data_IF_301976587615
#
_entry.id   IF_301976587615
#
_cell.length_a   1.000
_cell.length_b   1.000
_cell.length_c   1.000
_cell.angle_alpha   90.00
_cell.angle_beta   90.00
_cell.angle_gamma   90.00
#
_symmetry.space_group_name_H-M   'P 1'
#
loop_
_entity.id
_entity.type
_entity.pdbx_description
1 polymer ?
#
# COMPACT_ATOMS: atom_id res chain seq x y z
N UNK A 1 -9.04 25.97 -24.82
CA UNK A 1 -8.77 24.58 -24.31
C UNK A 1 -9.58 23.51 -24.59
N UNK A 2 -9.61 22.88 -25.31
CA UNK A 2 -10.75 21.77 -25.82
C UNK A 2 -11.27 21.08 -24.62
N UNK A 3 -12.00 21.17 -23.94
CA UNK A 3 -12.37 20.06 -22.84
C UNK A 3 -12.78 18.80 -24.04
N UNK A 4 -11.14 17.67 -23.94
CA UNK A 4 -11.84 16.68 -24.43
C UNK A 4 -13.18 15.80 -23.22
N UNK A 5 -13.59 15.40 -24.48
CA UNK A 5 -15.23 14.98 -23.99
C UNK A 5 -14.64 13.52 -23.92
N UNK A 6 -14.15 12.86 -22.31
CA UNK A 6 -13.83 11.56 -22.45
C UNK A 6 -15.48 11.06 -22.66
N UNK A 7 -15.41 10.45 -23.38
CA UNK A 7 -16.56 9.62 -23.67
C UNK A 7 -16.72 8.33 -22.36
N UNK A 8 -17.52 8.35 -21.50
CA UNK A 8 -17.31 7.54 -20.40
C UNK A 8 -18.49 6.54 -20.78
N UNK A 9 -18.15 5.32 -20.49
CA UNK A 9 -19.76 3.95 -21.00
C UNK A 9 -20.08 3.94 -19.59
N UNK A 10 -21.70 4.26 -20.48
CA UNK A 10 -22.74 4.17 -19.17
C UNK A 10 -22.73 2.83 -18.32
N UNK A 11 -22.32 2.04 -18.56
CA UNK A 11 -22.34 1.12 -17.91
C UNK A 11 -20.57 1.13 -16.76
N UNK A 12 -20.36 1.25 -16.96
CA UNK A 12 -18.92 2.43 -15.86
C UNK A 12 -19.57 3.47 -15.31
N UNK A 13 -20.13 4.15 -15.44
CA UNK A 13 -21.04 5.34 -14.80
C UNK A 13 -21.68 4.35 -13.74
N UNK A 14 -22.64 3.55 -14.21
CA UNK A 14 -24.17 2.71 -13.46
C UNK A 14 -23.24 2.04 -12.32
N UNK A 15 -22.16 1.35 -12.76
CA UNK A 15 -21.11 0.67 -11.41
C UNK A 15 -20.38 1.57 -10.68
N UNK A 16 -19.52 2.82 -11.09
CA UNK A 16 -19.53 3.76 -9.94
C UNK A 16 -20.40 4.46 -9.15
N UNK A 17 -21.86 4.62 -9.61
CA UNK A 17 -22.86 5.01 -8.95
C UNK A 17 -23.46 3.47 -7.86
N UNK A 18 -23.76 2.58 -8.21
CA UNK A 18 -23.83 1.36 -7.37
C UNK A 18 -22.61 0.77 -6.43
N UNK A 19 -21.17 1.10 -6.52
CA UNK A 19 -19.84 0.71 -6.06
C UNK A 19 -19.75 2.24 -4.91
N UNK A 20 -20.38 3.43 -5.26
CA UNK A 20 -19.91 4.59 -4.23
C UNK A 20 -21.00 4.49 -3.10
N UNK A 21 -22.52 3.49 -3.16
CA UNK A 21 -23.32 4.28 -2.46
C UNK A 21 -23.38 2.36 -1.22
N UNK A 22 -21.87 2.02 -1.34
CA UNK A 22 -21.48 0.97 -0.13
C UNK A 22 -21.83 1.09 1.21
N UNK A 23 -22.99 0.22 1.89
CA UNK A 23 -23.11 0.50 2.74
C UNK A 23 -21.89 -0.18 3.86
N UNK A 24 -21.01 -0.33 4.80
CA UNK A 24 -20.54 -0.95 5.91
C UNK A 24 -21.26 -1.94 6.68
N UNK A 25 -21.31 -3.44 7.08
CA UNK A 25 -21.73 -4.04 7.53
C UNK A 25 -21.34 -4.08 8.80
N UNK A 26 -22.23 -4.04 9.78
CA UNK A 26 -22.52 -3.15 11.58
C UNK A 26 -22.56 -4.95 11.45
N UNK A 27 -21.09 -4.98 12.60
CA UNK A 27 -20.69 -6.25 13.39
C UNK A 27 -19.51 -5.99 14.30
N UNK A 28 -19.73 -5.90 15.06
CA UNK A 28 -18.55 -5.56 16.60
C UNK A 28 -17.23 -6.03 16.06
N UNK A 29 -17.43 -7.55 15.53
CA UNK A 29 -16.14 -8.18 15.75
C UNK A 29 -15.23 -7.40 14.47
N UNK A 30 -16.12 -7.15 13.08
CA UNK A 30 -15.35 -6.00 11.88
C UNK A 30 -15.09 -4.50 12.48
N UNK A 31 -15.29 -4.11 13.54
CA UNK A 31 -15.31 -2.97 14.58
C UNK A 31 -13.93 -2.85 14.70
N UNK A 32 -14.31 -4.18 15.35
CA UNK A 32 -12.98 -4.50 16.59
C UNK A 32 -11.69 -4.41 15.54
N UNK A 33 -11.78 -5.29 14.39
CA UNK A 33 -10.73 -5.82 13.06
C UNK A 33 -10.11 -4.50 12.56
N UNK A 34 -11.28 -3.43 12.23
CA UNK A 34 -10.83 -1.93 11.26
C UNK A 34 -9.96 -1.20 12.18
N UNK A 35 -10.40 -1.53 13.62
CA UNK A 35 -9.95 -0.38 14.63
C UNK A 35 -8.10 -1.25 14.80
N UNK A 36 -7.74 -2.29 14.80
CA UNK A 36 -6.53 -3.34 14.29
C UNK A 36 -5.72 -2.64 13.20
N UNK A 37 -6.69 -2.23 12.27
CA UNK A 37 -6.08 -1.82 10.60
C UNK A 37 -5.57 -0.79 10.36
N UNK A 38 -6.59 0.08 11.45
CA UNK A 38 -6.14 1.77 11.67
C UNK A 38 -5.03 1.87 12.45
N UNK A 39 -4.49 0.46 13.81
CA UNK A 39 -3.65 1.32 14.38
C UNK A 39 -2.30 0.21 13.32
N UNK A 40 -2.45 -0.34 12.67
CA UNK A 40 -1.62 -1.19 11.54
C UNK A 40 -0.96 -0.35 10.78
N UNK A 41 -1.86 1.28 10.29
CA UNK A 41 -1.41 2.00 9.26
C UNK A 41 0.00 2.67 9.33
N UNK A 42 0.53 2.75 10.58
CA UNK A 42 1.80 3.35 10.78
C UNK A 42 2.99 2.68 9.97
N UNK A 43 2.46 1.39 10.25
CA UNK A 43 4.03 0.05 9.78
C UNK A 43 3.66 0.01 8.46
N UNK A 44 2.45 0.09 7.59
CA UNK A 44 2.13 0.04 5.83
C UNK A 44 2.53 0.65 5.54
N UNK A 45 3.55 1.05 4.40
CA UNK A 45 4.51 2.03 3.54
C UNK A 45 3.44 2.23 2.44
N UNK A 46 2.41 1.15 1.53
CA UNK A 46 1.89 1.42 0.64
C UNK A 46 1.33 0.49 0.38
N UNK A 47 -0.50 0.28 -0.06
CA UNK A 47 -1.90 -0.58 -0.76
C UNK A 47 -1.68 -0.28 -2.11
N UNK A 48 -2.18 -1.63 -2.94
CA UNK A 48 -2.45 -1.83 -3.95
C UNK A 48 -3.29 -2.21 -3.98
N UNK A 49 -4.37 -2.00 -4.87
CA UNK A 49 -5.76 -2.44 -4.71
C UNK A 49 -6.37 -2.57 -6.46
N UNK A 50 -6.67 -3.48 -6.58
CA UNK A 50 -8.30 -3.75 -7.88
C UNK A 50 -9.27 -3.76 -7.28
N UNK A 51 -9.77 -3.41 -6.14
CA UNK A 51 -10.94 -2.59 -5.53
C UNK A 51 -11.49 -1.24 -6.04
N UNK A 52 -12.86 -1.11 -6.29
CA UNK A 52 -12.98 0.23 -6.94
C UNK A 52 -13.46 0.95 -5.76
N UNK A 53 -14.00 0.53 -4.75
CA UNK A 53 -14.64 1.41 -3.66
C UNK A 53 -13.89 2.44 -2.97
N UNK A 54 -13.87 3.24 -2.32
CA UNK A 54 -13.30 4.43 -1.29
C UNK A 54 -12.80 3.58 0.18
N UNK A 55 -13.33 2.46 0.60
CA UNK A 55 -13.17 2.11 1.78
C UNK A 55 -11.32 2.01 2.48
N UNK A 56 -10.66 1.52 1.86
CA UNK A 56 -9.36 1.92 2.22
C UNK A 56 -8.92 3.74 2.35
N UNK A 57 -9.29 4.58 1.47
CA UNK A 57 -9.12 5.89 1.65
C UNK A 57 -9.39 6.65 2.81
N UNK A 58 -10.44 5.64 3.32
CA UNK A 58 -11.10 6.20 4.62
C UNK A 58 -10.46 5.54 5.73
N UNK A 59 -9.82 4.74 5.96
CA UNK A 59 -9.07 3.83 6.56
C UNK A 59 -7.46 4.98 6.98
N UNK A 60 -6.90 4.61 6.06
CA UNK A 60 -5.62 5.03 5.63
C UNK A 60 -5.24 6.60 5.24
N UNK A 61 -5.79 7.38 5.16
CA UNK A 61 -5.40 8.67 4.89
C UNK A 61 -4.51 8.94 3.47
N UNK A 62 -4.15 7.95 2.69
CA UNK A 62 -3.48 8.16 1.74
C UNK A 62 -4.14 8.58 0.63
N UNK A 63 -3.05 9.21 -0.40
CA UNK A 63 -3.61 9.99 -1.48
C UNK A 63 -3.84 8.59 -2.94
N UNK A 64 -5.02 8.56 -3.10
CA UNK A 64 -5.08 7.16 -4.25
C UNK A 64 -4.97 8.24 -5.90
N UNK A 65 -3.85 7.33 -5.64
CA UNK A 65 -3.47 7.39 -6.71
C UNK A 65 -4.15 6.27 -8.17
N UNK A 66 -5.03 6.63 -9.31
CA UNK A 66 -5.99 5.89 -9.66
C UNK A 66 -5.08 5.72 -11.63
N UNK A 67 -5.09 4.41 -12.21
CA UNK A 67 -4.38 4.26 -13.44
C UNK A 67 -3.36 4.24 -13.68
N UNK A 68 -2.58 6.16 -14.28
CA UNK A 68 -1.32 6.13 -14.92
C UNK A 68 -0.64 7.58 -13.49
N UNK A 69 -1.64 7.54 -12.64
CA UNK A 69 -1.09 9.00 -11.61
C UNK A 69 0.35 7.70 -10.78
N UNK A 70 0.46 7.00 -10.93
CA UNK A 70 0.84 5.72 -10.16
C UNK A 70 2.47 6.39 -11.02
N UNK A 71 2.70 6.50 -12.32
CA UNK A 71 3.86 6.60 -12.28
C UNK A 71 4.91 7.74 -11.84
N UNK A 72 6.20 7.73 -11.19
CA UNK A 72 6.73 9.20 -10.76
C UNK A 72 6.12 9.34 -9.19
N UNK A 73 5.62 8.54 -8.11
CA UNK A 73 4.68 8.89 -7.20
C UNK A 73 5.76 8.30 -6.10
N UNK A 74 5.93 9.16 -4.89
CA UNK A 74 6.35 8.11 -3.80
C UNK A 74 5.44 7.15 -3.35
N UNK A 75 5.88 5.86 -2.96
CA UNK A 75 5.75 5.07 -2.35
C UNK A 75 5.02 5.33 -1.20
N UNK A 76 5.82 5.54 -0.40
CA UNK A 76 5.29 6.30 0.99
C UNK A 76 4.14 6.61 0.94
N UNK A 77 2.79 5.81 1.94
CA UNK A 77 1.70 6.85 2.53
C UNK A 77 1.10 6.79 0.73
N UNK A 78 0.82 6.19 -0.06
CA UNK A 78 0.34 5.91 -1.48
C UNK A 78 -0.03 4.71 -1.40
N UNK A 79 -1.95 4.86 -1.96
CA UNK A 79 -2.83 4.02 -2.39
C UNK A 79 -3.14 4.10 -3.79
N UNK A 80 -2.50 3.01 -4.31
CA UNK A 80 -2.52 2.61 -5.82
C UNK A 80 -3.66 1.65 -6.23
N UNK A 81 -4.59 2.41 -7.04
CA UNK A 81 -5.95 1.67 -7.59
C UNK A 81 -5.75 1.69 -8.94
N UNK A 82 -5.03 0.52 -9.10
CA UNK A 82 -4.49 -0.43 -10.32
C UNK A 82 -5.58 -0.59 -11.36
N UNK A 83 -6.80 -0.85 -11.11
CA UNK A 83 -7.79 -1.02 -11.74
C UNK A 83 -9.05 -0.23 -12.23
N UNK A 84 -8.60 1.55 -11.61
CA UNK A 84 -9.90 2.45 -11.87
C UNK A 84 -9.83 2.79 -10.01
N UNK A 85 -10.88 3.81 -10.00
CA UNK A 85 -11.65 4.29 -8.36
C UNK A 85 -13.03 4.30 -9.02
N UNK A 86 -14.08 4.54 -8.11
CA UNK A 86 -15.46 4.67 -8.55
C UNK A 86 -15.15 6.75 -8.85
N UNK A 87 -14.95 7.22 -8.04
CA UNK A 87 -14.35 8.71 -8.19
C UNK A 87 -13.99 9.26 -9.45
N UNK A 88 -13.53 8.18 -10.73
CA UNK A 88 -13.37 8.17 -11.66
C UNK A 88 -13.54 7.35 -13.11
N UNK A 89 -14.97 7.12 -12.97
CA UNK A 89 -15.81 5.91 -14.19
C UNK A 89 -14.81 5.41 -15.05
N UNK A 90 -14.28 6.54 -15.83
CA UNK A 90 -13.51 6.57 -17.55
C UNK A 90 -11.96 5.58 -17.22
N UNK A 91 -11.82 5.97 -15.71
CA UNK A 91 -10.41 4.83 -15.71
C UNK A 91 -10.71 3.10 -14.96
N UNK A 92 -11.78 2.93 -14.38
CA UNK A 92 -12.13 1.76 -14.73
C UNK A 92 -12.24 0.65 -15.37
N UNK A 93 -11.02 -0.84 -14.98
CA UNK A 93 -11.09 -1.47 -15.93
C UNK A 93 -11.69 -2.73 -15.63
N UNK A 94 -13.32 -3.11 -16.65
CA UNK A 94 -13.85 -4.18 -16.18
C UNK A 94 -14.07 -4.92 -17.50
N UNK A 95 -14.31 -4.03 -18.65
CA UNK A 95 -14.82 -5.02 -19.83
C UNK A 95 -12.99 -5.37 -20.79
N UNK A 96 -13.31 -6.58 -21.61
CA UNK A 96 -12.14 -6.84 -22.20
C UNK A 96 -11.38 -5.79 -22.88
N UNK A 97 -12.18 -5.00 -23.35
CA UNK A 97 -11.21 -3.94 -24.10
C UNK A 97 -10.85 -3.12 -22.86
N UNK A 98 -10.91 -2.45 -22.08
CA UNK A 98 -10.38 -1.83 -21.22
C UNK A 98 -8.79 -2.81 -20.56
N UNK A 99 -9.34 -4.71 -20.21
CA UNK A 99 -7.93 -5.09 -19.94
C UNK A 99 -7.36 -5.05 -21.40
N UNK A 100 -7.64 -5.15 -22.61
CA UNK A 100 -6.55 -4.97 -23.53
C UNK A 100 -5.67 -3.67 -23.36
N UNK A 101 -6.66 -2.76 -23.35
CA UNK A 101 -5.91 -1.26 -23.02
C UNK A 101 -4.81 -1.21 -21.86
N UNK A 102 -5.50 -1.83 -20.59
CA UNK A 102 -4.69 -1.84 -19.65
C UNK A 102 -3.16 -2.56 -19.82
N UNK A 103 -3.33 -3.70 -20.32
CA UNK A 103 -2.35 -4.80 -20.36
C UNK A 103 -0.94 -3.90 -20.95
N UNK A 104 -1.16 -3.40 -22.07
CA UNK A 104 0.01 -2.27 -22.66
C UNK A 104 0.26 -1.36 -22.01
N UNK A 105 -0.40 -0.66 -21.02
CA UNK A 105 0.05 0.43 -20.31
C UNK A 105 0.64 -0.40 -18.97
N UNK A 106 -0.13 -1.52 -19.14
CA UNK A 106 0.45 -2.23 -17.29
C UNK A 106 1.84 -2.54 -17.41
N UNK A 107 2.80 -2.44 -18.30
CA UNK A 107 3.61 -2.57 -18.48
C UNK A 107 5.11 -1.70 -17.28
N UNK A 108 4.24 -0.33 -17.31
CA UNK A 108 5.34 0.53 -16.76
C UNK A 108 4.78 0.67 -15.28
N UNK A 109 3.88 -0.15 -14.60
CA UNK A 109 2.70 -0.05 -13.64
C UNK A 109 3.71 -1.36 -12.98
N UNK A 110 4.00 -2.35 -13.76
CA UNK A 110 4.31 -3.98 -13.47
C UNK A 110 5.82 -3.50 -12.97
N UNK A 111 6.81 -2.75 -13.52
CA UNK A 111 7.92 -2.53 -13.56
C UNK A 111 7.89 -1.69 -12.10
N UNK A 112 7.09 -0.85 -11.94
CA UNK A 112 7.33 -0.26 -10.20
C UNK A 112 6.80 -0.97 -9.20
N UNK A 113 5.95 -1.69 -9.74
CA UNK A 113 5.24 -2.97 -8.29
C UNK A 113 6.34 -3.83 -8.35
N UNK A 114 7.54 -4.43 -9.32
CA UNK A 114 8.34 -5.04 -9.40
C UNK A 114 9.13 -4.36 -8.52
N UNK A 115 9.37 -3.51 -8.48
CA UNK A 115 10.84 -2.36 -7.77
C UNK A 115 10.22 -2.85 -6.14
N UNK A 116 9.03 -2.03 -6.34
CA UNK A 116 8.38 -2.47 -4.33
C UNK A 116 8.60 -3.63 -4.40
N UNK A 117 8.31 -5.16 -4.50
CA UNK A 117 8.31 -5.81 -4.19
C UNK A 117 9.64 -6.95 -4.08
N UNK A 118 11.23 -6.69 -4.67
CA UNK A 118 12.08 -6.55 -4.23
C UNK A 118 12.68 -5.73 -3.07
N UNK A 119 11.64 -4.86 -2.76
CA UNK A 119 12.37 -4.23 -1.85
C UNK A 119 11.43 -4.23 0.13
N UNK A 120 10.45 -4.46 -0.19
CA UNK A 120 9.49 -4.33 0.67
C UNK A 120 8.50 -5.84 1.43
N UNK A 121 8.77 -6.35 2.28
CA UNK A 121 7.69 -7.10 2.69
C UNK A 121 6.53 -6.78 2.08
N UNK A 122 5.79 -7.99 1.86
CA UNK A 122 4.36 -7.77 0.84
C UNK A 122 3.12 -9.02 1.46
N UNK A 123 2.23 -8.36 2.07
CA UNK A 123 0.93 -9.18 2.40
C UNK A 123 -0.20 -8.89 1.18
N UNK A 124 -0.52 -10.12 0.62
CA UNK A 124 -1.61 -10.50 -0.18
C UNK A 124 -2.74 -10.54 0.46
N UNK A 125 -3.65 -9.91 0.33
CA UNK A 125 -5.24 -10.34 0.98
C UNK A 125 -6.22 -9.95 0.35
N UNK A 126 -7.04 -11.00 -0.27
CA UNK A 126 -8.04 -11.13 -0.79
C UNK A 126 -7.79 -11.54 -2.21
N UNK A 127 -6.50 -12.24 -2.70
CA UNK A 127 -6.48 -13.05 -3.89
C UNK A 127 -5.85 -14.49 -3.33
N UNK A 128 -6.68 -15.57 -4.79
CA UNK A 128 -6.36 -16.24 -4.72
C UNK A 128 -4.77 -16.40 -5.17
N UNK A 129 -4.27 -17.32 -5.09
CA UNK A 129 -2.86 -18.04 -5.75
C UNK A 129 -3.23 -18.24 -6.84
N UNK A 130 -3.89 -18.51 -7.33
CA UNK A 130 -4.59 -19.03 -8.55
C UNK A 130 -4.95 -17.74 -9.60
N UNK A 131 -4.36 -16.81 -9.49
CA UNK A 131 -4.68 -15.37 -9.89
C UNK A 131 -3.64 -15.28 -10.63
N UNK A 132 -3.62 -14.90 -12.08
CA UNK A 132 -2.90 -15.07 -13.18
C UNK A 132 -2.10 -13.60 -13.15
N UNK A 133 -2.50 -12.56 -12.73
CA UNK A 133 -1.73 -11.45 -12.41
C UNK A 133 -0.24 -11.76 -11.12
N UNK A 134 -0.76 -12.35 -10.22
CA UNK A 134 0.01 -12.64 -8.88
C UNK A 134 1.37 -13.63 -9.74
N UNK A 135 0.84 -15.11 -10.00
CA UNK A 135 1.72 -15.93 -10.41
C UNK A 135 2.57 -15.28 -11.56
N UNK A 136 2.42 -14.33 -12.56
CA UNK A 136 2.96 -13.57 -13.64
C UNK A 136 4.10 -12.33 -13.05
N UNK A 137 3.51 -11.64 -12.26
CA UNK A 137 4.63 -11.24 -11.33
C UNK A 137 5.56 -12.00 -10.33
N UNK A 138 5.23 -13.02 -9.83
CA UNK A 138 5.93 -14.20 -8.80
C UNK A 138 7.24 -14.64 -10.09
N UNK A 139 6.59 -15.02 -11.12
CA UNK A 139 7.24 -15.85 -12.44
C UNK A 139 8.06 -14.60 -13.00
N UNK A 140 8.05 -13.55 -12.39
CA UNK A 140 8.98 -12.55 -13.06
C UNK A 140 10.23 -12.24 -12.48
N UNK A 141 9.53 -12.22 -11.10
CA UNK A 141 10.54 -11.61 -9.92
C UNK A 141 11.75 -13.12 -9.52
N UNK A 142 10.86 -14.07 -9.46
CA UNK A 142 11.93 -15.63 -9.25
C UNK A 142 12.36 -15.82 -10.50
N UNK A 143 12.68 -15.61 -11.75
CA UNK A 143 12.72 -16.03 -13.05
C UNK A 143 14.40 -15.13 -12.77
N UNK A 144 14.34 -13.58 -12.06
CA UNK A 144 15.50 -12.90 -11.87
C UNK A 144 16.92 -13.59 -10.93
N UNK A 145 16.04 -14.32 -10.23
CA UNK A 145 16.63 -15.34 -8.62
C UNK A 145 17.08 -16.17 -8.95
N UNK A 146 18.28 -16.60 -8.63
CA UNK A 146 19.15 -18.41 -8.55
C UNK A 146 18.01 -18.77 -8.07
N UNK A 147 17.95 -20.29 -8.16
CA UNK A 147 16.73 -20.97 -7.61
C UNK A 147 17.59 -21.31 -6.30
N UNK A 148 16.94 -21.65 -4.86
CA UNK A 148 18.08 -22.21 -3.86
C UNK A 148 18.73 -21.21 -3.53
N UNK A 149 18.85 -20.00 -3.49
CA UNK A 149 19.90 -18.79 -3.53
C UNK A 149 19.85 -18.35 -2.07
N UNK A 150 20.40 -17.92 -1.30
CA UNK A 150 20.31 -16.99 0.24
C UNK A 150 19.16 -15.68 -0.74
N UNK A 151 19.67 -14.99 -1.50
CA UNK A 151 18.62 -13.85 -1.83
C UNK A 151 17.67 -14.04 -2.46
N UNK A 152 17.01 -15.96 -2.98
CA UNK A 152 15.91 -16.00 -2.96
C UNK A 152 15.11 -16.33 -1.68
N UNK A 153 15.73 -17.24 -0.99
CA UNK A 153 15.14 -16.74 0.55
C UNK A 153 14.63 -15.82 1.13
N UNK A 154 15.83 -14.78 1.17
CA UNK A 154 15.07 -13.57 1.28
C UNK A 154 13.74 -12.73 1.16
N UNK A 155 14.30 -12.79 -0.56
CA UNK A 155 12.92 -12.45 -1.32
C UNK A 155 11.51 -13.28 -0.98
N UNK A 156 11.46 -14.85 -1.02
CA UNK A 156 10.60 -15.59 -0.22
C UNK A 156 10.42 -14.99 1.31
N UNK A 157 11.43 -14.96 1.84
CA UNK A 157 10.61 -14.31 3.24
C UNK A 157 9.68 -13.02 2.97
N UNK A 158 9.99 -12.57 2.50
CA UNK A 158 8.87 -10.90 1.91
C UNK A 158 7.59 -11.21 1.33
N UNK A 159 7.04 -12.44 1.34
CA UNK A 159 6.00 -12.73 0.96
C UNK A 159 5.18 -12.99 2.08
N UNK A 160 3.62 -13.00 2.20
CA UNK A 160 2.77 -13.42 3.09
C UNK A 160 1.74 -13.52 2.22
N UNK A 161 0.75 -14.83 1.70
CA UNK A 161 -0.26 -14.48 1.02
C UNK A 161 -1.49 -14.81 2.92
N UNK A 162 -2.32 -14.26 2.54
CA UNK A 162 -3.35 -14.52 3.04
C UNK A 162 -4.87 -14.92 2.49
N UNK A 163 -5.22 -16.48 3.00
CA UNK A 163 -6.71 -16.69 2.37
C UNK A 163 -7.89 -16.86 2.91
N UNK A 164 -8.59 -16.30 3.05
CA UNK A 164 -9.74 -16.52 3.47
C UNK A 164 -10.19 -17.91 4.03
N UNK A 165 -10.35 -18.16 4.98
CA UNK A 165 -11.29 -19.71 5.09
C UNK A 165 -12.02 -19.63 6.33
N UNK A 166 -13.64 -19.64 6.05
CA UNK A 166 -14.64 -19.59 7.30
C UNK A 166 -14.31 -20.19 8.35
N UNK A 167 -14.70 -19.64 9.81
CA UNK A 167 -14.08 -20.14 10.76
C UNK A 167 -12.74 -20.96 11.38
N UNK A 168 -12.27 -20.50 10.75
CA UNK A 168 -10.26 -20.28 10.93
C UNK A 168 -10.08 -19.42 11.98
N UNK A 169 -9.51 -19.82 12.91
CA UNK A 169 -8.99 -18.71 13.70
C UNK A 169 -7.52 -19.33 13.68
N UNK A 170 -7.08 -19.90 12.62
CA UNK A 170 -5.63 -20.15 12.44
C UNK A 170 -4.51 -19.37 12.23
N UNK A 171 -3.19 -19.35 13.17
CA UNK A 171 -2.53 -18.20 13.37
C UNK A 171 -0.94 -19.14 12.81
N UNK A 172 -1.16 -20.28 11.56
CA UNK A 172 0.33 -20.89 11.73
C UNK A 172 0.31 -20.54 9.97
N UNK A 173 1.81 -20.38 9.56
CA UNK A 173 2.07 -19.92 8.60
C UNK A 173 2.73 -21.71 8.05
N UNK A 174 1.91 -21.47 6.96
CA UNK A 174 2.59 -22.89 5.98
C UNK A 174 3.34 -22.13 4.79
N UNK A 175 4.03 -23.05 4.82
CA UNK A 175 4.37 -22.80 3.38
C UNK A 175 3.41 -23.22 1.91
N UNK A 176 3.58 -22.66 0.65
CA UNK A 176 2.87 -23.15 -0.46
C UNK A 176 3.91 -22.85 -1.51
N UNK A 177 3.59 -24.44 -2.31
CA UNK A 177 4.08 -24.55 -3.53
C UNK A 177 3.48 -23.81 -4.71
N UNK A 178 3.72 -22.44 -5.35
CA UNK A 178 3.62 -21.96 -6.24
C UNK A 178 3.76 -22.75 -7.99
N UNK A 179 3.50 -23.75 -8.84
CA UNK A 179 3.75 -24.66 -10.15
C UNK A 179 3.68 -22.75 -10.83
N UNK A 180 4.70 -22.65 -11.43
CA UNK A 180 4.84 -21.76 -12.41
C UNK A 180 5.16 -22.43 -13.37
N UNK A 181 4.50 -21.97 -14.88
CA UNK A 181 4.55 -23.47 -15.88
C UNK A 181 5.71 -22.89 -16.76
N UNK A 182 6.71 -23.54 -16.68
CA UNK A 182 7.77 -23.65 -17.61
C UNK A 182 9.29 -23.34 -16.55
N UNK A 183 8.81 -22.92 -15.25
CA UNK A 183 9.94 -22.61 -14.06
C UNK A 183 9.85 -23.41 -12.77
N UNK A 184 11.33 -23.08 -12.02
CA UNK A 184 10.66 -23.90 -10.81
C UNK A 184 9.69 -23.75 -9.74
N UNK A 185 9.08 -24.27 -9.10
CA UNK A 185 8.09 -23.98 -7.74
C UNK A 185 8.29 -23.18 -7.03
N UNK A 186 8.24 -22.51 -6.86
CA UNK A 186 8.06 -21.48 -5.43
C UNK A 186 7.30 -21.44 -4.66
N UNK A 187 8.48 -21.58 -3.12
CA UNK A 187 7.59 -21.10 -2.09
C UNK A 187 7.07 -20.18 -1.56
N UNK A 188 6.20 -19.84 -1.00
CA UNK A 188 6.17 -18.37 -0.36
C UNK A 188 4.62 -18.84 0.99
N UNK A 189 5.34 -18.11 1.83
CA UNK A 189 4.36 -18.20 3.05
C UNK A 189 3.09 -17.92 2.88
N UNK A 190 2.26 -18.76 3.61
CA UNK A 190 1.15 -18.46 3.70
C UNK A 190 0.25 -19.02 4.54
N UNK A 191 -1.17 -18.46 4.95
CA UNK A 191 -1.52 -18.34 6.14
C UNK A 191 -3.61 -18.44 5.75
N UNK A 192 -3.94 -18.87 6.17
CA UNK A 192 -5.35 -19.33 6.02
C UNK A 192 -6.40 -19.34 7.44
N UNK A 193 -7.03 -18.22 6.94
CA UNK A 193 -7.73 -17.36 8.56
C UNK A 193 -8.66 -16.89 7.94
N UNK A 194 -9.87 -16.30 8.72
CA UNK A 194 -10.85 -15.72 8.59
C UNK A 194 -10.52 -14.22 9.85
N UNK A 195 -9.68 -14.83 10.63
CA UNK A 195 -8.88 -13.60 11.74
C UNK A 195 -8.32 -12.79 11.22
N UNK A 196 -8.81 -11.95 10.56
CA UNK A 196 -8.12 -10.83 10.23
C UNK A 196 -6.99 -9.79 11.45
N UNK A 197 -7.60 -9.69 12.26
CA UNK A 197 -7.61 -8.79 13.81
C UNK A 197 -6.14 -9.45 13.95
N UNK A 198 -5.58 -11.03 14.03
CA UNK A 198 -4.42 -11.16 14.83
C UNK A 198 -3.41 -10.45 13.51
N UNK A 199 -3.32 -10.71 12.32
CA UNK A 199 -2.60 -10.35 11.75
C UNK A 199 -2.41 -8.47 11.54
N UNK A 200 -3.20 -7.82 11.17
CA UNK A 200 -3.30 -6.24 11.68
C UNK A 200 -2.81 -6.18 13.11
N UNK A 201 -2.97 -6.42 13.88
CA UNK A 201 -2.73 -6.87 15.44
C UNK A 201 -0.87 -6.98 15.40
N UNK A 202 -0.55 -8.10 15.03
CA UNK A 202 0.89 -8.44 14.83
C UNK A 202 2.04 -7.21 13.72
N UNK A 203 0.99 -6.94 12.76
CA UNK A 203 1.72 -5.99 12.04
C UNK A 203 1.97 -4.40 12.89
N UNK A 204 0.95 -3.72 13.90
CA UNK A 204 0.55 -2.82 14.35
C UNK A 204 1.95 -2.29 15.71
N UNK A 205 2.21 -4.19 16.26
CA UNK A 205 3.26 -4.41 17.23
C UNK A 205 4.77 -4.24 16.67
N UNK A 206 4.81 -4.51 15.33
CA UNK A 206 6.32 -4.05 14.73
C UNK A 206 6.77 -3.32 14.94
N UNK A 207 8.00 -3.13 15.46
CA UNK A 207 9.15 -1.78 16.21
C UNK A 207 9.79 -1.68 14.66
N UNK A 208 9.31 -0.86 13.75
CA UNK A 208 10.37 -0.30 12.68
C UNK A 208 11.09 1.13 13.29
N UNK A 209 12.16 1.08 12.98
CA UNK A 209 13.17 2.43 12.78
C UNK A 209 13.07 3.54 12.71
N UNK A 210 12.04 3.75 11.59
CA UNK A 210 11.48 4.29 11.05
C UNK A 210 10.12 4.05 10.87
N UNK A 211 8.95 5.29 11.13
CA UNK A 211 7.62 4.64 10.78
C UNK A 211 7.07 4.97 9.13
N UNK A 212 6.43 4.25 8.46
CA UNK A 212 6.13 5.05 7.02
C UNK A 212 5.15 6.96 7.30
N UNK A 213 4.60 6.67 8.14
CA UNK A 213 3.86 8.25 8.57
C UNK A 213 5.36 9.40 8.49
N UNK A 214 6.46 8.99 9.53
CA UNK A 214 7.35 9.30 9.24
C UNK A 214 8.43 9.88 8.03
N UNK A 215 8.39 8.86 7.25
CA UNK A 215 8.72 8.81 6.17
C UNK A 215 8.04 10.04 5.16
N UNK A 216 6.66 9.79 4.84
CA UNK A 216 6.02 11.03 4.41
C UNK A 216 6.10 12.03 4.95
N UNK A 217 6.43 12.57 6.59
CA UNK A 217 6.40 13.99 6.68
C UNK A 217 7.38 14.45 6.30
N UNK A 218 8.40 13.79 6.62
CA UNK A 218 9.75 14.17 5.77
C UNK A 218 9.81 14.54 4.74
N UNK A 219 9.54 13.73 3.62
CA UNK A 219 9.41 13.61 2.22
C UNK A 219 8.85 15.41 2.17
N UNK A 220 6.85 15.19 2.50
CA UNK A 220 6.00 16.53 2.21
C UNK A 220 7.32 17.75 2.69
N UNK A 221 7.95 17.54 4.03
CA UNK A 221 8.53 19.12 4.13
C UNK A 221 9.44 19.55 3.26
N UNK A 222 10.50 18.12 2.61
CA UNK A 222 11.57 18.19 1.72
C UNK A 222 11.08 18.98 0.95
N UNK A 223 9.79 18.38 0.30
CA UNK A 223 9.14 18.61 -1.12
C UNK A 223 9.00 20.39 -1.28
N UNK A 224 8.43 20.63 -0.41
CA UNK A 224 8.10 22.46 0.12
C UNK A 224 9.65 23.07 0.38
N UNK A 225 10.44 22.54 1.00
CA UNK A 225 12.05 23.49 0.95
C UNK A 225 12.15 23.58 -0.21
N UNK A 226 12.42 22.10 -1.50
CA UNK A 226 12.98 22.33 -2.80
C UNK A 226 12.02 23.02 -4.01
N UNK A 227 10.58 23.21 -3.62
CA UNK A 227 9.75 23.74 -4.32
C UNK A 227 10.11 25.16 -4.14
N UNK A 228 10.25 25.62 -2.75
CA UNK A 228 11.25 27.24 -3.05
C UNK A 228 9.58 27.96 -2.57
N UNK A 229 8.82 27.25 -1.59
CA UNK A 229 7.29 28.23 -0.61
C UNK A 229 8.08 28.61 0.09
N UNK A 230 7.69 29.32 0.98
CA UNK A 230 8.11 30.87 2.03
C UNK A 230 8.45 29.64 3.41
N UNK A 231 9.62 29.03 3.22
CA UNK A 231 9.96 27.85 4.20
C UNK A 231 11.57 28.28 4.59
N UNK A 232 11.79 28.89 5.54
CA UNK A 232 12.80 29.42 5.85
C UNK A 232 13.47 27.81 6.70
N UNK A 233 14.42 27.03 6.12
CA UNK A 233 14.84 25.67 6.76
C UNK A 233 16.27 26.50 7.72
N UNK A 234 15.49 26.36 9.21
CA UNK A 234 17.45 27.11 10.04
C UNK A 234 17.66 25.54 10.67
N UNK A 235 18.58 25.31 10.47
CA UNK A 235 19.43 24.15 11.37
C UNK A 235 19.62 24.60 12.80
N UNK A 236 19.51 24.21 13.92
CA UNK A 236 19.31 24.25 14.74
C UNK A 236 19.81 23.46 16.06
N UNK A 237 20.95 23.33 16.93
CA UNK A 237 20.65 22.17 18.23
C UNK A 237 19.60 22.54 19.23
N UNK A 238 19.61 23.54 19.36
CA UNK A 238 18.71 23.98 20.15
C UNK A 238 17.20 24.13 19.67
N UNK A 239 16.55 23.29 20.32
CA UNK A 239 14.67 23.14 20.02
C UNK A 239 13.63 24.35 20.40
N UNK A 240 14.50 24.98 21.35
CA UNK A 240 13.19 26.23 22.41
C UNK A 240 13.89 27.31 21.34
N UNK A 241 14.25 27.69 20.35
CA UNK A 241 14.64 28.71 19.61
C UNK A 241 13.68 28.84 18.43
N UNK A 242 12.65 27.88 18.64
CA UNK A 242 12.00 27.83 17.21
C UNK A 242 10.23 27.71 17.56
N UNK A 243 9.88 28.56 16.36
CA UNK A 243 8.22 28.87 16.57
C UNK A 243 7.52 28.39 16.13
N UNK A 244 6.28 28.19 17.16
CA UNK A 244 5.45 27.07 16.73
C UNK A 244 4.45 26.84 15.37
N UNK A 245 5.00 27.79 14.69
CA UNK A 245 4.30 28.56 13.14
C UNK A 245 4.87 28.07 11.74
N UNK A 246 6.23 27.89 12.43
CA UNK A 246 7.28 27.01 11.24
C UNK A 246 7.37 25.70 11.26
N UNK A 247 7.28 25.21 9.71
CA UNK A 247 7.77 23.52 9.82
C UNK A 247 8.53 23.31 10.16
N UNK A 248 9.19 22.48 10.88
CA UNK A 248 10.53 22.22 11.20
C UNK A 248 10.83 20.93 11.24
N UNK A 249 11.74 20.41 10.96
CA UNK A 249 12.70 18.79 10.91
C UNK A 249 13.99 19.21 11.71
N UNK A 250 13.77 18.59 12.69
CA UNK A 250 14.67 18.57 13.69
C UNK A 250 15.58 17.18 13.42
N UNK A 251 16.62 16.94 13.40
CA UNK A 251 17.73 15.85 12.91
C UNK A 251 19.03 15.93 14.13
N UNK A 252 19.17 15.42 14.73
CA UNK A 252 19.51 15.41 15.97
C UNK A 252 20.53 14.06 16.94
N UNK A 253 21.65 13.72 17.36
CA UNK A 253 22.20 12.72 18.07
C UNK A 253 20.92 12.06 19.40
N UNK A 254 20.78 11.15 18.89
CA UNK A 254 19.56 10.48 20.15
C UNK A 254 19.43 10.66 21.40
N UNK A 255 20.73 11.11 21.72
CA UNK A 255 21.37 11.46 23.50
C UNK A 255 20.80 13.11 23.44
N UNK A 256 20.20 13.73 22.68
CA UNK A 256 20.14 15.00 22.93
C UNK A 256 18.71 15.31 22.45
N UNK A 257 17.90 14.42 21.56
CA UNK A 257 16.35 14.65 21.38
C UNK A 257 15.56 14.11 23.03
N UNK A 258 15.89 13.92 23.78
CA UNK A 258 15.38 13.43 25.06
C UNK A 258 15.16 14.50 25.91
N UNK A 259 14.80 15.85 25.44
CA UNK A 259 13.63 16.54 26.09
C UNK A 259 12.27 17.16 25.81
N UNK A 260 11.65 16.30 26.73
CA UNK A 260 9.94 16.33 26.66
C UNK A 260 9.59 17.17 26.14
N UNK A 261 8.79 16.71 25.08
CA UNK A 261 7.72 16.98 24.05
C UNK A 261 6.09 17.59 25.49
N UNK A 262 6.04 18.51 26.44
CA UNK A 262 5.31 18.55 27.23
C UNK A 262 3.85 18.64 26.04
N UNK A 263 3.10 17.98 25.69
CA UNK A 263 1.61 18.67 25.73
C UNK A 263 1.07 19.74 26.50
N UNK A 264 1.53 21.14 25.80
CA UNK A 264 -0.22 21.69 26.36
C UNK A 264 -1.14 21.89 26.09
N UNK A 265 -2.07 21.30 27.00
CA UNK A 265 -3.09 21.44 26.55
C UNK A 265 -3.68 22.83 26.86
N UNK A 266 -4.70 23.43 25.69
CA UNK A 266 -5.82 24.06 25.83
C UNK A 266 -6.96 23.95 25.03
#
# INVERSE_FOLDING_TARGET
MAKQHKEVSRFKIFLSQTLSDLIRRKNPKLDDEITLLKKARKNIGSIITTNYDQFIESIFEFNPLIGNDILLSNPYGSLYKIHGCVTAPESMIITEQDYEKFNKRYELIRAQLLSLFIHNPIIFIGYSISDENIKSLLKTIFTYVQPNSEQAQKIRDNFLLVEYQSDSNSSEVCEHDIDLEGYSTIRINKIKTDNYAQIYKAISELMLPVSAMDIRKVQNVMADIVTGSDIQVSITEDIDLLRNDQKILVIGAKEKLNMNIKKQQK
#
